data_IF_326103955990
#
_entry.id   IF_326103955990
#
_cell.length_a   1.000
_cell.length_b   1.000
_cell.length_c   1.000
_cell.angle_alpha   90.00
_cell.angle_beta   90.00
_cell.angle_gamma   90.00
#
_symmetry.space_group_name_H-M   'P 1'
#
loop_
_entity.id
_entity.type
_entity.pdbx_description
1 polymer ?
#
# COMPACT_ATOMS: atom_id res chain seq x y z
N UNK A 1 29.00 -2.45 -28.73
CA UNK A 1 28.62 -0.80 -27.23
C UNK A 1 27.25 -0.35 -28.42
N UNK A 2 27.29 -0.94 -29.43
CA UNK A 2 26.46 -0.62 -30.03
C UNK A 2 24.30 -0.86 -29.64
N UNK A 3 24.72 -1.52 -29.59
CA UNK A 3 23.06 -2.46 -28.82
C UNK A 3 22.56 -1.49 -27.57
N UNK A 4 24.16 -1.94 -26.57
CA UNK A 4 23.18 -1.20 -25.06
C UNK A 4 22.81 0.46 -25.22
N UNK A 5 23.51 0.90 -25.78
CA UNK A 5 22.79 2.50 -26.41
C UNK A 5 21.24 2.83 -26.74
N UNK A 6 21.18 2.08 -27.65
CA UNK A 6 19.87 1.64 -28.37
C UNK A 6 18.56 1.42 -27.40
N UNK A 7 19.21 0.34 -26.81
CA UNK A 7 17.86 -0.58 -25.08
C UNK A 7 17.94 0.94 -24.83
N UNK A 8 18.89 1.50 -24.17
CA UNK A 8 18.45 2.81 -22.72
C UNK A 8 17.85 3.82 -23.87
N UNK A 9 18.37 4.15 -24.88
CA UNK A 9 17.04 5.36 -25.63
C UNK A 9 15.77 4.79 -25.99
N UNK A 10 15.84 3.44 -26.33
CA UNK A 10 14.04 3.10 -26.59
C UNK A 10 13.51 2.42 -25.24
N UNK A 11 13.74 2.79 -24.06
CA UNK A 11 13.66 2.58 -22.50
C UNK A 11 12.96 4.22 -22.34
N UNK A 12 13.96 5.13 -22.25
CA UNK A 12 14.34 6.46 -21.94
C UNK A 12 12.56 6.87 -22.71
N UNK A 13 12.62 6.56 -23.93
CA UNK A 13 11.41 7.12 -25.12
C UNK A 13 10.13 6.17 -24.50
N UNK A 14 9.88 5.18 -24.00
CA UNK A 14 8.78 4.73 -23.81
C UNK A 14 8.43 5.17 -22.28
N UNK A 15 9.47 5.14 -21.16
CA UNK A 15 8.95 6.60 -20.00
C UNK A 15 8.35 7.42 -20.63
N UNK A 16 9.20 8.07 -21.76
CA UNK A 16 8.64 9.40 -21.91
C UNK A 16 7.14 9.44 -22.50
N UNK A 17 7.26 8.89 -23.60
CA UNK A 17 5.92 9.04 -23.67
C UNK A 17 4.40 8.17 -22.86
N UNK A 18 4.74 7.16 -21.58
CA UNK A 18 4.31 7.02 -20.96
C UNK A 18 3.83 8.27 -19.98
N UNK A 19 4.65 9.24 -19.81
CA UNK A 19 4.65 10.19 -19.02
C UNK A 19 3.81 11.52 -19.93
N UNK A 20 4.06 11.61 -21.25
CA UNK A 20 2.82 12.52 -21.72
C UNK A 20 1.22 11.91 -21.63
N UNK A 21 1.84 10.41 -22.28
CA UNK A 21 -0.24 9.50 -21.78
C UNK A 21 -0.57 10.17 -20.78
N UNK A 22 0.23 9.91 -19.43
CA UNK A 22 -0.34 9.67 -17.99
C UNK A 22 -0.77 11.72 -17.87
N UNK A 23 0.05 12.40 -18.34
CA UNK A 23 0.04 13.79 -18.03
C UNK A 23 -1.54 14.63 -19.14
N UNK A 24 -1.72 13.56 -20.44
CA UNK A 24 -3.12 14.13 -20.90
C UNK A 24 -4.39 13.79 -20.06
N UNK A 25 -3.77 12.14 -19.41
CA UNK A 25 -5.17 11.66 -18.89
C UNK A 25 -5.22 12.59 -17.02
N UNK A 26 -4.25 12.58 -16.75
CA UNK A 26 -4.93 13.49 -15.37
C UNK A 26 -5.14 14.92 -15.62
N UNK A 27 -4.96 15.63 -16.22
CA UNK A 27 -5.57 16.76 -16.99
C UNK A 27 -7.01 16.67 -17.17
N UNK A 28 -7.52 15.70 -18.12
CA UNK A 28 -8.68 15.04 -18.17
C UNK A 28 -9.70 14.58 -16.76
N UNK A 29 -8.78 14.04 -15.59
CA UNK A 29 -9.25 13.95 -14.50
C UNK A 29 -9.39 14.96 -13.31
N UNK A 30 -9.39 16.26 -13.12
CA UNK A 30 -9.88 17.25 -12.55
C UNK A 30 -8.70 17.23 -11.02
N UNK A 31 -8.17 16.03 -10.85
CA UNK A 31 -7.48 15.72 -9.74
C UNK A 31 -6.32 16.26 -9.83
N UNK A 32 -6.44 17.58 -8.77
CA UNK A 32 -5.34 18.97 -9.16
C UNK A 32 -4.42 18.48 -9.74
N UNK A 33 -3.81 19.13 -10.83
CA UNK A 33 -3.36 18.32 -11.71
C UNK A 33 -2.33 17.64 -11.49
N UNK A 34 -1.23 17.83 -10.72
CA UNK A 34 0.05 17.05 -10.37
C UNK A 34 -0.42 15.66 -9.15
N UNK A 35 -1.84 15.44 -8.53
CA UNK A 35 -1.88 14.56 -8.10
C UNK A 35 -2.85 13.30 -8.81
N UNK A 36 -3.48 13.89 -9.53
CA UNK A 36 -3.90 12.50 -10.53
C UNK A 36 -2.82 11.93 -11.31
N UNK A 37 -2.42 12.74 -12.25
CA UNK A 37 -0.69 11.88 -12.67
C UNK A 37 0.06 10.79 -11.67
N UNK A 38 0.43 11.89 -10.18
CA UNK A 38 0.84 10.65 -9.80
C UNK A 38 0.19 9.91 -8.39
N UNK A 39 -1.07 9.87 -8.79
CA UNK A 39 -1.60 8.47 -8.07
C UNK A 39 -1.97 7.40 -8.88
N UNK A 40 -2.10 7.52 -10.51
CA UNK A 40 -1.87 7.04 -11.75
C UNK A 40 -0.50 6.08 -11.94
N UNK A 41 0.32 7.43 -11.10
CA UNK A 41 2.13 6.47 -11.52
C UNK A 41 2.39 5.71 -10.46
N UNK A 42 1.72 5.47 -9.02
CA UNK A 42 1.82 4.66 -8.19
C UNK A 42 0.86 3.50 -8.89
N UNK A 43 -0.33 3.76 -9.11
CA UNK A 43 -0.84 2.33 -9.56
C UNK A 43 -0.38 1.50 -10.66
N UNK A 44 0.22 2.38 -11.83
CA UNK A 44 1.14 1.89 -12.60
C UNK A 44 1.86 0.55 -12.04
N UNK A 45 2.91 1.41 -11.42
CA UNK A 45 3.80 0.19 -10.07
C UNK A 45 3.54 -1.08 -9.73
N UNK A 46 1.85 -0.78 -9.18
CA UNK A 46 1.74 -2.53 -8.29
C UNK A 46 1.21 -3.15 -9.39
N UNK A 47 1.49 -4.47 -9.17
CA UNK A 47 1.10 -5.31 -9.40
C UNK A 47 0.10 -5.97 -8.63
N UNK A 48 -1.06 -5.09 -8.43
CA UNK A 48 -2.37 -5.24 -8.23
C UNK A 48 -3.26 -4.72 -9.31
N UNK A 49 -4.79 -5.25 -9.36
CA UNK A 49 -5.31 -4.97 -10.59
C UNK A 49 -5.87 -3.45 -9.93
N UNK A 50 -6.19 -2.15 -10.46
CA UNK A 50 -6.54 -0.93 -10.23
C UNK A 50 -7.63 -0.53 -11.02
N UNK A 51 -8.33 0.02 -10.74
CA UNK A 51 -9.22 1.04 -11.63
C UNK A 51 -10.00 1.97 -10.44
N UNK A 52 -10.16 3.50 -11.28
CA UNK A 52 -11.05 4.51 -10.88
C UNK A 52 -12.10 4.16 -11.92
N UNK A 53 -13.69 4.84 -10.74
CA UNK A 53 -14.66 4.95 -11.26
C UNK A 53 -14.81 6.44 -11.19
N UNK A 54 -15.57 7.03 -11.98
CA UNK A 54 -16.38 8.51 -12.05
C UNK A 54 -17.58 8.46 -11.46
N UNK A 55 -18.18 8.52 -10.30
CA UNK A 55 -19.59 8.13 -10.22
C UNK A 55 -20.39 9.31 -10.51
N UNK A 56 -20.17 10.53 -10.15
CA UNK A 56 -20.74 12.29 -10.82
C UNK A 56 -20.98 11.90 -12.79
N UNK A 57 -20.42 10.62 -13.37
CA UNK A 57 -20.31 10.54 -14.75
C UNK A 57 -21.76 9.48 -14.95
N UNK A 58 -22.49 9.77 -15.94
CA UNK A 58 -23.52 8.80 -16.41
C UNK A 58 -22.61 7.55 -16.30
N UNK A 59 -23.43 6.47 -15.86
CA UNK A 59 -23.08 4.97 -16.00
C UNK A 59 -21.92 4.62 -14.75
N UNK A 60 -21.50 5.45 -14.31
CA UNK A 60 -19.98 5.48 -13.19
C UNK A 60 -18.91 4.97 -14.20
N UNK A 61 -18.69 5.44 -15.15
CA UNK A 61 -17.34 5.08 -16.08
C UNK A 61 -15.86 5.48 -15.86
N UNK A 62 -15.50 4.03 -16.12
CA UNK A 62 -13.93 3.61 -15.44
C UNK A 62 -13.23 4.68 -16.78
N UNK A 63 -12.28 5.94 -15.34
CA UNK A 63 -11.34 6.69 -16.09
C UNK A 63 -10.39 6.51 -15.99
N UNK A 64 -9.79 5.86 -15.28
CA UNK A 64 -8.80 5.17 -14.80
C UNK A 64 -8.38 3.30 -14.67
N UNK A 65 -7.38 2.98 -15.67
CA UNK A 65 -6.93 1.67 -14.82
C UNK A 65 -5.55 1.33 -15.25
N UNK A 66 -4.71 0.71 -14.26
CA UNK A 66 -3.38 0.38 -14.37
C UNK A 66 -2.67 -0.12 -15.15
N UNK A 67 -1.81 -1.09 -15.50
CA UNK A 67 -1.14 -2.13 -16.33
C UNK A 67 -1.34 -3.29 -15.77
N UNK A 68 -1.53 -3.49 -14.30
CA UNK A 68 -2.00 -4.93 -13.87
C UNK A 68 -3.40 -5.26 -13.79
N UNK A 69 -4.54 -4.15 -14.34
CA UNK A 69 -5.81 -4.37 -14.32
C UNK A 69 -5.91 -4.78 -16.06
N UNK A 70 -4.95 -4.17 -16.87
CA UNK A 70 -5.39 -4.52 -18.65
C UNK A 70 -4.63 -5.81 -18.34
N UNK A 71 -3.61 -6.34 -18.25
CA UNK A 71 -2.90 -7.65 -18.37
C UNK A 71 -3.51 -8.77 -17.11
N UNK A 72 -4.63 -7.96 -16.36
CA UNK A 72 -5.38 -9.38 -15.42
C UNK A 72 -6.10 -9.38 -16.38
N UNK A 73 -7.22 -8.68 -16.82
CA UNK A 73 -8.57 -9.11 -17.95
C UNK A 73 -7.93 -8.72 -19.29
N UNK A 74 -6.85 -9.28 -20.28
CA UNK A 74 -6.79 -8.78 -21.68
C UNK A 74 -7.25 -7.68 -22.19
N UNK A 75 -7.93 -6.82 -21.86
CA UNK A 75 -8.74 -5.85 -22.66
C UNK A 75 -7.77 -4.95 -22.64
N UNK A 76 -7.23 -4.30 -23.77
CA UNK A 76 -6.72 -2.83 -23.55
C UNK A 76 -7.53 -1.80 -23.71
N UNK A 77 -6.90 -0.63 -23.20
CA UNK A 77 -7.19 0.51 -22.57
C UNK A 77 -8.14 1.61 -22.90
N UNK A 78 -7.88 1.51 -24.23
CA UNK A 78 -8.85 2.20 -25.36
C UNK A 78 -10.89 1.44 -25.09
N UNK A 79 -10.49 0.09 -25.14
CA UNK A 79 -12.07 -0.35 -24.75
C UNK A 79 -12.31 -0.91 -23.41
N UNK A 80 -11.37 -0.31 -21.86
CA UNK A 80 -11.66 -0.39 -20.85
C UNK A 80 -12.15 1.17 -20.48
N UNK A 81 -11.56 2.71 -21.02
CA UNK A 81 -12.03 3.79 -20.65
C UNK A 81 -12.98 4.44 -20.75
N UNK A 82 -13.92 4.98 -19.63
CA UNK A 82 -15.42 5.07 -20.52
C UNK A 82 -16.44 4.10 -20.23
N UNK A 83 -16.64 3.25 -20.07
CA UNK A 83 -17.26 2.16 -19.86
C UNK A 83 -17.24 1.83 -18.39
N UNK A 84 -18.43 1.36 -17.54
CA UNK A 84 -19.01 0.63 -16.36
C UNK A 84 -17.68 -0.55 -16.41
N UNK A 85 -17.56 -0.82 -15.45
CA UNK A 85 -16.77 -2.16 -14.63
C UNK A 85 -17.62 -3.52 -15.36
N UNK A 86 -18.99 -3.40 -15.16
CA UNK A 86 -19.53 -4.47 -15.29
C UNK A 86 -19.32 -5.20 -16.83
N UNK A 87 -18.70 -4.60 -17.34
CA UNK A 87 -18.64 -5.30 -18.71
C UNK A 87 -17.47 -6.36 -18.56
N UNK A 88 -16.75 -6.48 -17.31
CA UNK A 88 -16.19 -7.69 -17.02
C UNK A 88 -17.30 -8.94 -16.19
N UNK A 89 -18.41 -8.87 -16.20
CA UNK A 89 -19.52 -9.44 -16.08
C UNK A 89 -20.23 -10.67 -17.19
N UNK A 90 -20.48 -12.02 -16.41
CA UNK A 90 -21.27 -12.87 -17.62
C UNK A 90 -22.14 -13.58 -17.00
N UNK A 91 -22.57 -15.23 -17.69
CA UNK A 91 -23.67 -15.70 -17.31
C UNK A 91 -23.34 -16.44 -16.19
N UNK A 92 -22.20 -16.87 -15.90
CA UNK A 92 -21.90 -17.34 -13.89
C UNK A 92 -21.64 -16.15 -13.51
N UNK A 93 -21.81 -14.90 -13.62
CA UNK A 93 -22.01 -14.01 -12.32
C UNK A 93 -22.83 -13.93 -11.53
N UNK A 94 -22.61 -14.27 -10.02
CA UNK A 94 -23.62 -14.11 -8.83
C UNK A 94 -24.17 -12.68 -9.15
N UNK A 95 -25.67 -12.70 -9.20
CA UNK A 95 -26.64 -11.23 -9.40
C UNK A 95 -26.87 -11.13 -7.72
N UNK A 96 -26.38 -12.11 -6.94
CA UNK A 96 -26.34 -11.35 -5.24
C UNK A 96 -25.09 -10.82 -4.97
N UNK A 97 -24.14 -10.95 -5.21
CA UNK A 97 -22.50 -10.11 -5.29
C UNK A 97 -22.79 -8.85 -6.00
N UNK A 98 -23.32 -8.90 -7.33
CA UNK A 98 -23.55 -7.33 -7.97
C UNK A 98 -24.67 -6.33 -6.70
N UNK A 99 -25.82 -7.31 -6.42
CA UNK A 99 -26.66 -6.07 -5.73
C UNK A 99 -25.58 -5.64 -4.59
N UNK A 100 -24.74 -6.37 -3.51
CA UNK A 100 -24.02 -5.73 -2.84
C UNK A 100 -23.17 -4.63 -3.00
N UNK A 101 -22.58 -4.80 -4.52
CA UNK A 101 -21.63 -3.55 -4.75
C UNK A 101 -22.76 -2.43 -5.07
N UNK A 102 -24.01 -2.57 -5.64
CA UNK A 102 -24.51 -1.68 -5.86
C UNK A 102 -25.02 -0.72 -4.62
N UNK A 103 -25.57 -1.29 -3.69
CA UNK A 103 -25.98 -1.03 -2.52
C UNK A 103 -24.68 -0.45 -1.62
N UNK A 104 -23.01 -0.87 -1.72
CA UNK A 104 -22.12 -0.22 -1.70
C UNK A 104 -22.34 1.27 -1.81
N UNK A 105 -22.17 1.11 -3.56
CA UNK A 105 -21.73 2.64 -4.47
C UNK A 105 -22.82 3.33 -3.73
N UNK A 106 -24.19 2.95 -3.83
CA UNK A 106 -25.48 3.78 -3.24
C UNK A 106 -25.11 4.56 -1.68
N UNK A 107 -24.57 4.15 -0.96
CA UNK A 107 -24.15 4.19 0.38
C UNK A 107 -22.91 4.74 0.66
N UNK A 108 -22.15 4.80 -0.42
CA UNK A 108 -21.13 5.34 -0.69
C UNK A 108 -20.29 4.38 0.39
N UNK A 109 -20.32 3.01 0.89
CA UNK A 109 -19.48 2.13 1.58
C UNK A 109 -18.39 1.64 1.22
N UNK A 110 -17.44 1.12 2.01
CA UNK A 110 -16.48 -0.13 1.67
C UNK A 110 -17.03 -1.41 1.31
N UNK A 111 -16.87 -1.90 0.58
CA UNK A 111 -17.38 -3.35 0.14
C UNK A 111 -16.26 -4.42 -0.33
N UNK A 112 -15.99 -5.53 -0.11
CA UNK A 112 -15.17 -6.35 -0.42
C UNK A 112 -16.40 -8.07 -0.99
N UNK A 113 -16.65 -8.15 -2.31
CA UNK A 113 -16.99 -9.20 -2.91
C UNK A 113 -16.03 -10.12 -3.67
N UNK A 114 -16.52 -11.40 -3.47
CA UNK A 114 -15.59 -12.27 -4.61
C UNK A 114 -16.86 -12.49 -5.82
N UNK A 115 -16.57 -12.55 -6.69
CA UNK A 115 -17.57 -12.53 -8.47
C UNK A 115 -16.58 -13.00 -9.59
N UNK A 116 -17.38 -14.24 -9.78
CA UNK A 116 -16.74 -14.33 -11.19
C UNK A 116 -17.25 -13.74 -12.21
N UNK A 117 -15.56 -13.34 -12.86
CA UNK A 117 -15.87 -12.23 -13.94
C UNK A 117 -14.97 -13.26 -15.04
N UNK A 118 -15.10 -12.40 -16.61
CA UNK A 118 -14.67 -12.68 -17.34
C UNK A 118 -13.50 -11.99 -18.26
N UNK A 119 -12.35 -12.37 -18.54
CA UNK A 119 -11.33 -11.81 -19.34
C UNK A 119 -11.96 -11.46 -20.71
N UNK A 120 -11.37 -10.83 -22.16
CA UNK A 120 -11.21 -10.54 -23.13
C UNK A 120 -11.77 -12.06 -23.93
N UNK A 121 -10.73 -12.96 -23.98
CA UNK A 121 -10.91 -14.43 -24.49
C UNK A 121 -11.84 -15.13 -24.16
N UNK A 122 -12.41 -14.14 -23.03
CA UNK A 122 -13.51 -15.24 -22.22
C UNK A 122 -13.18 -16.33 -21.21
N UNK A 123 -12.15 -16.05 -20.38
CA UNK A 123 -11.94 -17.08 -19.63
C UNK A 123 -12.13 -16.66 -18.06
N UNK A 124 -13.04 -17.38 -17.55
CA UNK A 124 -13.68 -16.91 -16.44
C UNK A 124 -12.30 -16.98 -15.41
N UNK A 125 -12.64 -15.79 -14.55
CA UNK A 125 -11.77 -16.02 -13.43
C UNK A 125 -12.31 -15.13 -12.43
N UNK A 126 -12.39 -15.83 -10.88
CA UNK A 126 -12.70 -15.31 -9.74
C UNK A 126 -12.05 -14.15 -9.08
N UNK A 127 -12.73 -13.10 -9.21
CA UNK A 127 -12.14 -11.53 -8.84
C UNK A 127 -12.31 -11.67 -7.44
N UNK A 128 -11.82 -11.26 -6.56
CA UNK A 128 -12.13 -10.30 -5.46
C UNK A 128 -11.80 -9.54 -5.48
N UNK A 129 -13.16 -8.63 -5.67
CA UNK A 129 -13.13 -7.07 -5.77
C UNK A 129 -12.97 -6.11 -4.51
N UNK A 130 -12.85 -5.72 -4.14
CA UNK A 130 -12.53 -4.45 -2.79
C UNK A 130 -12.77 -3.25 -3.90
N UNK A 131 -13.72 -2.08 -3.07
CA UNK A 131 -14.61 -1.45 -3.64
C UNK A 131 -14.78 -0.35 -2.64
N UNK A 132 -14.31 0.69 -2.56
CA UNK A 132 -14.62 1.85 -1.95
C UNK A 132 -14.72 3.26 -2.66
N UNK A 133 -15.40 4.43 -1.70
CA UNK A 133 -15.30 6.03 -2.15
C UNK A 133 -14.18 6.59 -2.10
N UNK A 134 -13.68 7.31 -2.61
CA UNK A 134 -12.62 8.68 -3.04
C UNK A 134 -13.06 9.68 -2.43
N UNK A 135 -13.00 10.79 -1.21
CA UNK A 135 -13.46 12.31 -1.44
C UNK A 135 -12.24 13.09 -1.50
N UNK A 136 -12.84 14.73 -2.40
CA UNK A 136 -12.24 15.75 -2.05
C UNK A 136 -12.09 15.91 -0.85
N UNK A 137 -11.32 17.56 -1.17
CA UNK A 137 -11.04 18.49 0.68
C UNK A 137 -12.37 18.44 1.38
N UNK A 138 -13.22 19.30 0.21
CA UNK A 138 -14.63 19.81 0.89
C UNK A 138 -15.77 18.69 1.34
N UNK A 139 -15.14 17.57 1.25
CA UNK A 139 -15.81 16.10 1.69
C UNK A 139 -16.90 15.31 0.30
N UNK A 140 -16.88 15.71 -0.83
CA UNK A 140 -17.65 15.61 -1.73
C UNK A 140 -17.29 14.49 -2.48
N UNK A 141 -18.23 13.39 -2.74
CA UNK A 141 -17.69 11.95 -3.03
C UNK A 141 -17.17 12.21 -4.70
N UNK A 142 -15.85 12.22 -4.68
CA UNK A 142 -14.45 12.01 -6.12
C UNK A 142 -14.68 11.01 -6.67
N UNK A 143 -14.51 9.92 -6.98
CA UNK A 143 -14.50 8.69 -7.62
C UNK A 143 -14.78 7.69 -6.26
N UNK A 144 -14.75 6.31 -7.28
CA UNK A 144 -15.11 5.00 -6.73
C UNK A 144 -13.95 4.51 -7.10
N UNK A 145 -13.05 3.86 -6.22
CA UNK A 145 -11.97 3.59 -6.31
C UNK A 145 -12.75 1.49 -6.39
N UNK A 146 -11.01 0.91 -7.23
CA UNK A 146 -11.48 -0.62 -7.19
C UNK A 146 -10.31 -1.28 -7.54
N UNK A 147 -10.24 -1.83 -6.63
CA UNK A 147 -9.36 -3.33 -6.80
C UNK A 147 -9.30 -4.68 -6.90
N UNK A 148 -8.92 -5.16 -7.77
CA UNK A 148 -9.01 -6.19 -8.19
C UNK A 148 -7.38 -7.60 -8.27
N UNK A 149 -8.17 -8.28 -7.65
CA UNK A 149 -7.05 -9.78 -7.06
C UNK A 149 -8.21 -11.07 -8.02
N UNK A 150 -6.97 -11.83 -8.75
CA UNK A 150 -7.37 -13.36 -9.02
C UNK A 150 -7.00 -14.27 -8.15
N UNK A 151 -8.10 -14.16 -7.70
CA UNK A 151 -8.19 -15.77 -6.41
C UNK A 151 -8.83 -16.99 -7.09
N UNK A 152 -8.77 -17.38 -8.34
CA UNK A 152 -9.56 -18.38 -8.88
C UNK A 152 -8.37 -19.74 -8.69
N UNK A 153 -6.95 -19.77 -8.32
CA UNK A 153 -6.72 -20.90 -7.49
C UNK A 153 -6.70 -20.89 -6.38
N UNK A 154 -6.90 -20.10 -5.46
CA UNK A 154 -7.56 -20.04 -4.06
C UNK A 154 -8.98 -20.66 -4.04
N UNK A 155 -9.84 -19.89 -4.73
CA UNK A 155 -11.46 -20.83 -5.23
C UNK A 155 -11.42 -22.36 -5.57
N UNK A 156 -10.65 -22.75 -6.42
CA UNK A 156 -10.39 -24.11 -6.77
C UNK A 156 -9.85 -24.80 -5.67
N UNK A 157 -8.85 -24.67 -5.24
CA UNK A 157 -8.54 -25.31 -3.54
C UNK A 157 -9.59 -25.15 -2.37
N UNK A 158 -10.42 -24.00 -2.70
CA UNK A 158 -11.58 -23.76 -1.75
C UNK A 158 -12.71 -25.00 -2.21
N UNK A 159 -12.86 -25.34 -3.02
CA UNK A 159 -14.03 -26.24 -3.77
C UNK A 159 -13.59 -27.71 -2.55
N UNK A 160 -12.72 -27.65 -1.81
CA UNK A 160 -12.36 -29.15 -1.24
C UNK A 160 -12.02 -29.10 -0.11
N UNK A 161 -12.31 -28.15 0.59
CA UNK A 161 -11.68 -27.66 1.99
C UNK A 161 -12.32 -27.00 2.73
N UNK A 162 -13.26 -27.38 4.34
CA UNK A 162 -13.42 -26.18 5.06
C UNK A 162 -12.51 -24.73 5.55
N UNK A 163 -11.67 -25.45 5.40
CA UNK A 163 -10.36 -24.37 6.02
C UNK A 163 -10.82 -22.74 5.14
N UNK A 164 -11.19 -23.02 3.91
CA UNK A 164 -11.42 -22.22 2.50
C UNK A 164 -12.04 -20.33 3.72
N UNK A 165 -12.89 -21.08 4.36
CA UNK A 165 -14.14 -20.08 5.44
C UNK A 165 -13.28 -19.25 5.88
N UNK A 166 -12.50 -20.08 6.75
CA UNK A 166 -11.48 -18.78 7.44
C UNK A 166 -10.70 -18.17 7.06
N UNK A 167 -9.96 -18.19 5.92
CA UNK A 167 -9.06 -17.58 4.83
C UNK A 167 -9.76 -16.66 3.90
N UNK A 168 -11.27 -16.71 3.84
CA UNK A 168 -12.28 -15.61 3.58
C UNK A 168 -12.33 -14.53 4.45
N UNK A 169 -12.63 -14.68 5.63
CA UNK A 169 -12.38 -13.52 6.59
C UNK A 169 -11.27 -12.99 6.81
N UNK A 170 -10.35 -13.57 7.31
CA UNK A 170 -8.87 -13.37 7.11
C UNK A 170 -8.37 -12.49 5.93
N UNK A 171 -8.74 -12.73 4.80
CA UNK A 171 -7.82 -11.67 3.67
C UNK A 171 -9.01 -11.03 3.37
N UNK A 172 -10.51 -10.76 3.97
CA UNK A 172 -11.50 -9.84 3.56
C UNK A 172 -10.89 -8.61 4.84
N UNK A 173 -10.82 -9.02 6.24
CA UNK A 173 -10.38 -7.95 7.26
C UNK A 173 -8.74 -7.82 6.94
N UNK A 174 -8.03 -8.46 6.10
CA UNK A 174 -6.59 -7.30 6.01
C UNK A 174 -6.61 -7.19 4.93
N UNK A 175 -7.71 -6.99 3.85
CA UNK A 175 -7.72 -6.02 2.73
C UNK A 175 -8.52 -4.49 3.15
N UNK A 176 -9.35 -4.98 4.26
CA UNK A 176 -10.18 -3.13 5.02
C UNK A 176 -9.21 -2.60 5.60
N UNK A 177 -8.64 -3.35 6.37
CA UNK A 177 -7.47 -2.53 6.97
C UNK A 177 -6.45 -1.87 6.10
N UNK A 178 -6.18 -2.75 5.48
CA UNK A 178 -4.93 -2.12 4.24
C UNK A 178 -5.46 -0.68 3.82
N UNK A 179 -6.88 -0.88 3.23
CA UNK A 179 -7.40 0.01 2.41
C UNK A 179 -7.71 1.24 3.40
N UNK A 180 -8.01 0.93 4.49
CA UNK A 180 -8.63 2.02 5.66
C UNK A 180 -6.94 3.32 5.69
N UNK A 181 -5.89 2.05 5.28
CA UNK A 181 -4.50 2.29 5.52
C UNK A 181 -4.14 3.15 4.35
N UNK A 182 -4.62 3.59 3.47
CA UNK A 182 -4.16 3.56 1.99
C UNK A 182 -5.06 4.85 1.90
N UNK A 183 -6.37 4.73 2.38
CA UNK A 183 -7.56 5.92 2.22
C UNK A 183 -6.85 6.85 3.39
N UNK A 184 -6.15 6.71 4.71
CA UNK A 184 -5.88 7.77 5.28
C UNK A 184 -4.54 8.29 4.47
N UNK A 185 -3.41 7.59 4.10
CA UNK A 185 -1.81 8.19 3.47
C UNK A 185 -2.53 9.07 2.48
N UNK A 186 -3.77 8.58 1.43
CA UNK A 186 -3.83 10.04 0.97
C UNK A 186 -5.11 11.08 1.13
N UNK A 187 -5.62 10.86 2.53
CA UNK A 187 -6.44 11.91 3.15
C UNK A 187 -5.41 12.76 4.03
N UNK A 188 -4.33 11.87 4.39
CA UNK A 188 -3.78 12.77 5.68
C UNK A 188 -2.41 13.50 4.37
N UNK A 189 -1.94 13.09 4.18
CA UNK A 189 -0.70 13.54 2.94
C UNK A 189 -1.06 14.85 2.06
N UNK A 190 -2.31 14.80 1.38
CA UNK A 190 -3.33 15.33 0.60
C UNK A 190 -3.40 16.98 1.74
N UNK A 191 -4.09 16.78 3.06
CA UNK A 191 -4.22 17.51 4.25
C UNK A 191 -3.25 18.92 4.39
N UNK A 192 -1.70 17.66 4.48
CA UNK A 192 -1.16 18.30 5.09
C UNK A 192 0.41 18.67 4.34
N UNK A 193 0.44 18.23 2.92
CA UNK A 193 1.11 18.97 2.32
C UNK A 193 0.53 19.57 0.68
N UNK A 194 0.91 21.27 0.91
CA UNK A 194 0.43 21.53 -0.30
C UNK A 194 1.59 22.11 -1.06
N UNK A 195 2.83 21.25 -1.25
CA UNK A 195 3.89 21.42 -2.07
C UNK A 195 4.29 20.02 -2.82
N UNK A 196 4.65 20.51 -3.90
CA UNK A 196 5.76 19.49 -4.93
C UNK A 196 6.33 18.87 -4.55
N UNK A 197 5.69 16.93 -4.70
CA UNK A 197 6.39 15.75 -4.64
C UNK A 197 5.47 15.15 -3.09
N UNK A 198 3.98 15.76 -3.47
CA UNK A 198 2.99 15.09 -2.42
C UNK A 198 2.98 13.59 -3.21
N UNK A 199 2.72 13.60 -4.24
CA UNK A 199 2.35 12.19 -4.58
C UNK A 199 3.13 11.18 -4.57
N UNK A 200 4.66 12.03 -5.24
CA UNK A 200 5.55 10.93 -4.64
C UNK A 200 5.82 10.06 -3.64
N UNK A 201 5.67 11.07 -2.57
CA UNK A 201 5.65 10.51 -0.90
C UNK A 201 4.00 9.63 -0.78
N UNK A 202 3.11 9.83 -1.26
CA UNK A 202 1.51 9.06 -1.65
C UNK A 202 2.34 7.51 -2.18
N UNK A 203 2.80 7.66 -3.25
CA UNK A 203 3.13 6.40 -4.29
C UNK A 203 4.80 6.10 -3.51
N UNK A 204 5.07 6.31 -3.09
CA UNK A 204 6.38 5.53 -2.38
C UNK A 204 5.99 4.58 -0.60
N UNK A 205 4.48 5.61 -0.25
CA UNK A 205 3.96 4.46 0.88
C UNK A 205 2.89 3.32 0.33
N UNK A 206 2.37 3.66 -0.42
CA UNK A 206 1.00 3.12 -1.50
C UNK A 206 2.64 1.26 -1.86
N UNK A 207 3.52 1.77 -2.91
CA UNK A 207 4.34 0.39 -2.87
C UNK A 207 5.18 -0.25 -1.44
N UNK A 208 5.59 0.58 -0.50
CA UNK A 208 5.67 0.09 0.73
C UNK A 208 4.89 -1.10 0.95
N UNK A 209 4.01 -0.46 1.39
CA UNK A 209 1.70 -1.31 1.64
C UNK A 209 2.37 -2.34 1.09
N UNK A 210 1.86 -2.70 -0.32
CA UNK A 210 2.01 -3.35 -1.09
C UNK A 210 3.12 -4.54 -1.29
N UNK A 211 3.85 -3.82 -1.09
CA UNK A 211 5.48 -5.28 -0.66
C UNK A 211 5.41 -5.66 0.65
N UNK A 212 4.87 -4.83 1.45
CA UNK A 212 4.93 -5.47 2.91
C UNK A 212 3.68 -6.74 2.77
N UNK A 213 2.51 -6.49 2.48
CA UNK A 213 1.00 -7.01 1.82
C UNK A 213 1.91 -8.77 1.70
N UNK A 214 2.74 -8.58 -0.09
CA UNK A 214 3.07 -9.74 -0.65
C UNK A 214 3.88 -10.61 -0.17
N UNK A 215 4.55 -10.05 1.19
CA UNK A 215 5.55 -10.70 1.94
C UNK A 215 5.13 -11.55 2.89
N UNK A 216 3.31 -10.88 3.48
CA UNK A 216 2.53 -11.40 4.24
C UNK A 216 1.99 -12.75 3.51
N UNK A 217 1.80 -12.78 2.12
CA UNK A 217 0.76 -13.85 1.50
C UNK A 217 1.64 -15.14 1.69
N UNK A 218 3.01 -14.95 1.86
CA UNK A 218 4.43 -15.81 1.68
C UNK A 218 4.55 -16.16 3.35
N UNK A 219 3.66 -16.03 4.63
CA UNK A 219 3.94 -16.26 5.61
C UNK A 219 2.62 -16.57 6.18
N UNK A 220 2.53 -18.08 6.27
CA UNK A 220 1.85 -18.46 7.33
C UNK A 220 1.64 -18.18 8.32
N UNK A 221 -0.15 -17.47 8.53
CA UNK A 221 -0.20 -16.82 10.27
C UNK A 221 -1.02 -18.14 10.46
N UNK A 222 -0.01 -19.10 11.28
CA UNK A 222 -0.54 -19.90 12.30
C UNK A 222 -1.24 -19.42 13.63
N UNK A 223 -2.21 -19.55 14.26
CA UNK A 223 -2.54 -19.49 15.38
C UNK A 223 -1.31 -19.18 16.19
N UNK A 224 -0.42 -18.41 16.33
CA UNK A 224 0.84 -18.13 17.48
C UNK A 224 1.88 -17.40 16.68
N UNK A 225 2.59 -17.11 17.90
CA UNK A 225 3.57 -16.32 17.65
C UNK A 225 4.30 -15.99 16.10
N UNK A 226 4.49 -15.28 15.57
CA UNK A 226 4.99 -15.41 13.85
C UNK A 226 6.42 -14.75 14.33
N UNK A 227 7.71 -14.74 13.56
CA UNK A 227 8.42 -14.59 13.04
C UNK A 227 8.76 -13.53 11.82
N UNK A 228 8.73 -12.13 12.26
CA UNK A 228 8.95 -10.58 11.68
C UNK A 228 10.43 -10.94 10.66
N UNK A 229 11.05 -11.47 11.21
CA UNK A 229 12.82 -11.13 10.29
C UNK A 229 13.27 -11.33 9.25
N UNK A 230 12.20 -12.10 8.49
CA UNK A 230 11.79 -12.11 6.93
C UNK A 230 11.34 -10.53 6.44
N UNK A 231 10.14 -10.56 7.06
CA UNK A 231 9.69 -9.39 6.21
C UNK A 231 10.10 -8.04 6.93
N UNK A 232 10.74 -7.52 7.43
CA UNK A 232 11.87 -6.54 8.35
C UNK A 232 12.62 -6.67 7.07
N UNK A 233 13.54 -7.83 6.85
CA UNK A 233 14.86 -7.81 5.80
C UNK A 233 14.33 -7.58 4.29
N UNK A 234 13.25 -7.37 4.07
CA UNK A 234 12.66 -7.75 2.95
C UNK A 234 12.03 -5.79 2.70
N UNK A 235 11.43 -5.53 3.56
CA UNK A 235 11.70 -4.24 4.00
C UNK A 235 12.41 -2.93 3.75
N UNK A 236 13.53 -3.30 4.44
CA UNK A 236 14.39 -2.52 4.51
C UNK A 236 15.58 -2.55 3.45
N UNK A 237 16.16 -3.56 3.06
CA UNK A 237 16.59 -4.15 2.17
C UNK A 237 17.11 -2.95 1.24
N UNK A 238 15.67 -2.58 0.58
CA UNK A 238 16.10 -1.92 -0.75
C UNK A 238 16.83 -0.35 -0.50
N UNK A 239 16.87 -0.15 0.96
CA UNK A 239 17.44 1.52 1.37
C UNK A 239 18.54 0.96 1.84
N UNK A 240 19.00 0.03 2.32
CA UNK A 240 20.61 -0.12 2.88
C UNK A 240 21.78 -0.28 2.22
N UNK A 241 22.57 0.97 2.35
CA UNK A 241 23.89 0.76 1.57
C UNK A 241 24.39 -0.06 0.93
N UNK A 242 25.09 -0.93 2.31
CA UNK A 242 25.80 -2.40 2.42
C UNK A 242 25.33 -3.53 1.89
N UNK A 243 23.51 -3.28 2.02
CA UNK A 243 23.01 -4.37 1.60
C UNK A 243 22.64 -4.97 2.62
N UNK A 244 22.97 -6.39 3.15
CA UNK A 244 22.12 -7.02 4.64
C UNK A 244 23.42 -6.75 5.56
N UNK A 245 24.34 -5.79 5.36
CA UNK A 245 25.30 -6.08 6.44
C UNK A 245 24.99 -4.52 6.93
N UNK A 246 24.48 -3.61 6.66
CA UNK A 246 24.19 -2.45 7.30
C UNK A 246 22.60 -2.14 7.95
N UNK A 247 22.03 -3.36 7.88
CA UNK A 247 20.69 -3.42 8.76
C UNK A 247 21.42 -4.82 9.79
N UNK A 248 20.71 -4.31 11.11
CA UNK A 248 20.66 -5.51 12.58
C UNK A 248 19.67 -5.82 12.81
N UNK A 249 18.84 -7.02 12.90
CA UNK A 249 17.42 -7.50 13.27
C UNK A 249 17.50 -8.25 14.02
N UNK A 250 16.83 -8.17 15.13
CA UNK A 250 17.03 -8.66 17.05
C UNK A 250 16.10 -9.02 17.48
N UNK A 251 15.17 -9.93 17.35
CA UNK A 251 13.79 -9.97 18.61
C UNK A 251 13.29 -11.20 18.51
N UNK A 252 11.97 -11.44 18.89
CA UNK A 252 11.44 -12.96 19.20
C UNK A 252 10.72 -13.02 18.12
N UNK A 253 9.57 -14.21 18.25
CA UNK A 253 8.68 -14.68 17.74
C UNK A 253 7.63 -13.53 18.66
N UNK A 254 6.64 -12.77 17.70
CA UNK A 254 5.72 -12.02 18.82
C UNK A 254 3.81 -12.30 18.31
N UNK A 255 3.43 -11.69 18.87
CA UNK A 255 1.76 -11.56 17.83
C UNK A 255 1.93 -10.50 17.02
N UNK A 256 1.47 -11.08 15.94
CA UNK A 256 1.10 -9.84 14.90
C UNK A 256 0.07 -10.33 14.07
N UNK A 257 -0.92 -9.46 13.87
CA UNK A 257 -2.01 -9.04 13.13
C UNK A 257 -1.54 -8.21 11.80
N UNK A 258 -2.79 -8.79 11.04
CA UNK A 258 -2.52 -7.72 9.72
C UNK A 258 -2.41 -6.44 9.45
N UNK A 259 -2.73 -5.47 10.60
CA UNK A 259 -3.20 -4.46 10.80
C UNK A 259 -1.89 -4.06 11.41
N UNK A 260 -1.77 -4.02 12.20
CA UNK A 260 -0.31 -4.21 13.04
C UNK A 260 1.10 -4.07 12.13
N UNK A 261 1.41 -4.95 11.21
CA UNK A 261 2.33 -5.48 10.03
C UNK A 261 2.12 -4.15 9.27
N UNK A 262 0.71 -4.06 8.84
CA UNK A 262 0.60 -2.98 7.79
C UNK A 262 1.13 -1.49 7.92
N UNK A 263 0.68 -1.11 9.07
CA UNK A 263 0.98 0.49 10.24
C UNK A 263 2.60 -0.06 10.04
N UNK A 264 3.24 -0.90 10.61
CA UNK A 264 5.11 -1.56 10.89
C UNK A 264 5.60 -1.12 9.41
N UNK A 265 4.93 -1.77 8.38
CA UNK A 265 5.33 -1.31 6.99
C UNK A 265 5.72 -0.16 6.60
N UNK A 266 4.70 1.00 6.55
CA UNK A 266 4.62 2.27 6.48
C UNK A 266 5.26 2.86 7.40
N UNK A 267 5.39 2.59 8.55
CA UNK A 267 5.93 2.75 9.85
C UNK A 267 7.77 3.44 9.31
N UNK A 268 8.17 1.89 9.06
CA UNK A 268 9.55 1.14 8.87
C UNK A 268 9.78 1.99 7.14
N UNK A 269 9.05 2.38 6.52
CA UNK A 269 9.62 2.59 4.95
C UNK A 269 9.95 3.87 5.40
N UNK A 270 9.01 4.80 6.00
CA UNK A 270 9.18 6.30 6.27
C UNK A 270 10.68 6.48 7.37
N UNK A 271 11.08 5.71 7.93
CA UNK A 271 12.01 5.89 8.79
C UNK A 271 13.37 5.32 7.90
N UNK A 272 13.44 4.28 7.03
CA UNK A 272 14.29 4.29 6.02
C UNK A 272 14.70 5.16 4.67
N UNK A 273 13.59 6.07 4.61
CA UNK A 273 13.75 7.56 3.49
C UNK A 273 13.94 8.36 4.16
N UNK A 274 13.79 8.77 5.57
CA UNK A 274 14.55 9.51 6.24
C UNK A 274 16.17 9.11 6.84
N UNK A 275 16.57 7.86 7.09
CA UNK A 275 17.95 7.63 7.10
C UNK A 275 19.05 7.11 5.86
N UNK A 276 18.17 7.54 4.71
CA UNK A 276 18.69 7.82 3.54
C UNK A 276 19.10 8.93 3.17
N UNK A 277 17.81 9.96 3.32
CA UNK A 277 17.73 11.80 3.46
C UNK A 277 18.90 11.92 3.92
N UNK A 278 19.05 11.72 5.45
CA UNK A 278 19.04 12.49 6.18
C UNK A 278 19.81 11.73 7.56
N UNK A 279 19.96 10.39 7.40
CA UNK A 279 20.62 9.60 8.74
C UNK A 279 21.62 9.08 8.42
N UNK A 280 21.59 7.44 8.83
CA UNK A 280 22.63 6.66 8.92
C UNK A 280 22.66 6.49 7.40
N UNK A 281 22.07 5.95 6.50
CA UNK A 281 21.98 5.45 5.28
C UNK A 281 22.31 6.45 4.52
N UNK A 282 22.68 7.41 4.54
CA UNK A 282 23.12 8.91 3.58
C UNK A 282 24.77 8.46 3.47
N UNK A 283 25.29 7.65 4.19
CA UNK A 283 26.64 7.04 4.20
C UNK A 283 26.93 5.54 4.22
N UNK A 284 27.71 5.66 3.48
CA UNK A 284 27.87 3.97 3.19
C UNK A 284 28.50 3.21 4.85
N UNK A 285 29.24 4.24 5.85
CA UNK A 285 29.34 3.21 7.18
C UNK A 285 28.32 3.22 7.87
N UNK A 286 27.41 3.91 7.49
CA UNK A 286 26.28 3.82 8.55
C UNK A 286 24.75 2.39 8.59
N UNK A 287 24.65 2.48 9.56
CA UNK A 287 24.13 1.43 10.29
C UNK A 287 22.82 1.37 10.83
N UNK A 288 21.28 0.60 10.35
CA UNK A 288 20.64 0.92 11.76
C UNK A 288 20.10 -0.68 12.40
N UNK A 289 19.66 -0.40 13.15
CA UNK A 289 18.86 -1.97 14.45
C UNK A 289 17.95 -1.40 14.57
N UNK A 290 17.03 -2.37 14.04
CA UNK A 290 15.54 -3.06 14.29
C UNK A 290 15.58 -3.65 15.51
N UNK A 291 15.10 -3.42 16.69
CA UNK A 291 15.14 -4.87 17.04
C UNK A 291 13.83 -4.65 17.64
N UNK A 292 12.95 -5.77 18.26
CA UNK A 292 11.14 -5.88 18.79
C UNK A 292 11.26 -7.00 19.81
N UNK A 293 10.10 -6.81 20.68
CA UNK A 293 9.95 -7.43 21.97
C UNK A 293 8.41 -7.11 22.41
N UNK A 294 7.88 -8.77 22.72
CA UNK A 294 6.73 -7.94 23.87
C UNK A 294 7.12 -7.49 25.25
N UNK A 295 6.75 -6.93 25.78
CA UNK A 295 6.68 -5.51 26.71
C UNK A 295 5.31 -5.67 27.42
N UNK A 296 5.39 -5.61 29.47
CA UNK A 296 4.61 -5.23 29.83
C UNK A 296 4.04 -3.75 29.59
N UNK A 297 3.01 -3.18 28.70
CA UNK A 297 2.26 -1.98 29.13
C UNK A 297 1.29 -1.54 29.76
N UNK A 298 1.04 -0.39 29.73
CA UNK A 298 0.02 0.58 30.57
C UNK A 298 -0.63 -0.85 31.65
N UNK A 299 -1.00 -0.52 33.07
CA UNK A 299 -2.25 -1.67 33.85
C UNK A 299 -1.53 -3.12 33.12
N UNK A 300 -0.90 -3.69 32.98
CA UNK A 300 0.08 -5.11 32.31
C UNK A 300 -0.73 -5.82 31.52
N UNK A 301 -1.07 -5.01 30.18
CA UNK A 301 -1.51 -5.57 29.33
C UNK A 301 -0.62 -5.61 27.95
N UNK A 302 -0.14 -6.59 27.62
CA UNK A 302 1.28 -7.08 26.61
C UNK A 302 1.06 -6.07 25.83
N UNK A 303 2.51 -5.20 25.30
CA UNK A 303 2.31 -4.19 24.09
C UNK A 303 3.56 -4.96 23.08
N UNK A 304 3.56 -4.71 21.72
CA UNK A 304 4.42 -4.88 21.24
C UNK A 304 5.23 -3.54 20.79
N UNK A 305 6.56 -3.95 21.46
CA UNK A 305 7.79 -3.18 21.29
C UNK A 305 8.73 -3.14 19.97
N UNK A 306 8.75 -2.02 19.39
CA UNK A 306 9.42 -2.11 18.39
C UNK A 306 10.67 -0.76 18.28
N UNK A 307 12.23 -1.00 18.88
CA UNK A 307 13.02 -0.11 18.41
C UNK A 307 13.85 0.06 17.31
N UNK A 308 13.46 1.26 16.59
CA UNK A 308 15.11 1.88 15.48
C UNK A 308 15.68 2.41 16.18
N UNK A 309 17.08 2.07 15.83
CA UNK A 309 18.38 3.21 15.99
C UNK A 309 18.98 3.41 15.11
N UNK A 310 19.64 4.32 14.37
CA UNK A 310 20.27 4.77 13.66
C UNK A 310 21.60 5.26 13.98
N UNK A 311 23.55 4.62 13.46
CA UNK A 311 24.39 4.83 14.41
C UNK A 311 25.54 4.58 12.76
N UNK A 312 26.79 5.73 13.10
CA UNK A 312 27.38 6.18 11.68
C UNK A 312 26.91 7.25 10.94
N UNK A 313 25.89 7.48 10.48
CA UNK A 313 25.30 8.66 10.50
C UNK A 313 25.36 9.90 10.63
N UNK A 314 25.72 11.38 9.71
CA UNK A 314 25.72 12.83 10.31
C UNK A 314 24.81 12.68 11.47
N UNK A 315 25.61 12.96 12.23
CA UNK A 315 24.97 14.16 13.67
C UNK A 315 23.47 15.13 13.37
N UNK A 316 22.53 14.92 14.51
CA UNK A 316 21.59 15.66 13.53
C UNK A 316 21.46 16.96 13.98
N UNK A 317 20.89 18.20 12.62
CA UNK A 317 21.66 19.42 13.01
C UNK A 317 21.03 19.70 13.85
N UNK A 318 21.51 20.77 14.67
CA UNK A 318 21.09 21.98 15.81
C UNK A 318 20.29 22.81 15.31
N UNK A 319 18.86 22.56 16.04
CA UNK A 319 17.65 23.23 14.91
C UNK A 319 17.07 23.42 14.58
N UNK A 320 16.90 21.84 13.94
CA UNK A 320 15.78 20.52 12.64
C UNK A 320 14.80 19.49 13.76
N UNK A 321 14.48 20.17 15.14
CA UNK A 321 13.57 19.39 16.12
C UNK A 321 12.46 19.94 15.56
N UNK A 322 12.22 19.58 13.80
CA UNK A 322 10.75 19.66 13.78
C UNK A 322 9.88 18.61 12.86
N UNK A 323 8.90 18.34 13.39
CA UNK A 323 8.52 16.84 13.12
C UNK A 323 7.77 17.02 11.49
N UNK A 324 8.70 16.28 10.55
CA UNK A 324 8.63 16.59 9.41
C UNK A 324 6.99 15.95 9.13
N UNK A 325 6.39 16.55 7.95
CA UNK A 325 4.95 15.60 7.32
C UNK A 325 5.18 14.35 7.03
N UNK A 326 6.41 13.93 6.42
CA UNK A 326 6.40 12.01 7.23
C UNK A 326 5.97 11.75 8.47
N UNK A 327 6.43 12.66 9.87
CA UNK A 327 6.48 11.49 11.12
C UNK A 327 5.25 12.10 11.38
N UNK A 328 4.63 13.31 11.41
CA UNK A 328 3.03 13.58 11.53
C UNK A 328 1.83 12.54 11.09
N UNK A 329 2.68 11.90 9.36
CA UNK A 329 1.39 11.28 9.04
C UNK A 329 1.80 9.73 10.14
N UNK A 330 2.97 9.59 9.90
CA UNK A 330 3.05 7.99 10.52
C UNK A 330 2.56 8.11 12.32
N UNK A 331 2.36 9.12 13.12
CA UNK A 331 2.42 8.96 14.19
C UNK A 331 -0.01 9.13 14.57
N UNK A 332 -0.25 9.93 13.42
CA UNK A 332 -1.42 9.46 12.98
C UNK A 332 -1.64 8.33 12.86
N UNK A 333 -1.50 8.00 11.65
CA UNK A 333 -1.73 6.58 11.41
C UNK A 333 -1.46 4.93 12.52
N UNK A 334 -0.37 5.29 13.00
CA UNK A 334 -0.35 4.51 14.28
C UNK A 334 -1.11 4.62 15.12
N UNK A 335 -1.83 6.04 15.72
CA UNK A 335 -3.02 6.15 16.45
C UNK A 335 -3.97 5.41 16.21
N UNK A 336 -4.32 5.26 14.69
CA UNK A 336 -5.69 4.29 14.19
C UNK A 336 -5.54 3.31 14.49
N UNK A 337 -4.37 2.44 14.69
CA UNK A 337 -4.62 1.13 15.47
C UNK A 337 -3.82 1.18 16.76
N UNK A 338 -4.26 2.26 17.67
CA UNK A 338 -4.04 2.29 18.99
C UNK A 338 -1.90 2.36 19.37
N UNK A 339 -1.54 2.37 18.51
CA UNK A 339 0.15 2.57 18.48
C UNK A 339 0.41 4.15 18.41
N UNK A 340 1.56 3.99 19.38
CA UNK A 340 2.18 5.09 19.54
C UNK A 340 3.50 5.03 19.01
N UNK A 341 4.24 6.35 18.87
CA UNK A 341 5.53 6.23 18.25
C UNK A 341 6.03 7.60 18.89
N UNK A 342 7.33 7.40 19.66
CA UNK A 342 8.26 8.37 20.26
C UNK A 342 10.25 8.67 19.41
N UNK A 343 9.82 10.06 19.35
CA UNK A 343 11.21 10.08 18.62
C UNK A 343 12.26 10.81 19.69
N UNK A 344 13.65 10.15 19.59
CA UNK A 344 14.70 10.51 20.54
C UNK A 344 16.33 10.87 19.53
N UNK A 345 16.28 12.53 19.85
CA UNK A 345 17.66 12.61 18.45
C UNK A 345 18.79 12.59 19.55
N UNK A 346 19.81 11.80 19.54
CA UNK A 346 20.97 11.94 20.22
C UNK A 346 22.05 12.52 19.12
N UNK A 347 23.47 12.66 20.00
CA UNK A 347 24.06 13.00 19.18
C UNK A 347 24.96 11.54 17.92
N UNK A 348 24.78 10.58 18.14
CA UNK A 348 24.83 9.45 17.82
C UNK A 348 24.28 8.90 16.57
N UNK A 349 22.89 9.33 16.63
CA UNK A 349 21.92 9.20 15.31
C UNK A 349 20.67 9.28 16.26
N UNK A 350 19.26 9.13 15.09
CA UNK A 350 18.35 9.13 15.34
C UNK A 350 17.75 7.24 16.58
N UNK A 351 17.06 7.50 17.52
CA UNK A 351 16.97 6.11 18.40
C UNK A 351 14.95 6.40 18.08
N UNK A 352 13.83 5.55 17.75
CA UNK A 352 12.62 5.74 17.18
C UNK A 352 11.95 4.17 18.35
N UNK A 353 11.08 4.62 19.14
CA UNK A 353 10.31 3.61 19.89
C UNK A 353 9.15 3.55 19.37
N UNK A 354 8.24 2.77 19.10
CA UNK A 354 7.09 2.09 18.33
C UNK A 354 6.47 1.23 19.27
N UNK A 355 5.11 1.31 19.41
CA UNK A 355 4.13 0.07 20.44
C UNK A 355 3.02 0.10 20.28
N UNK A 356 2.38 -0.71 20.41
CA UNK A 356 1.18 -1.69 19.44
C UNK A 356 0.50 -2.31 20.97
N UNK A 357 -0.84 -2.25 21.18
CA UNK A 357 -1.00 -2.97 21.69
C UNK A 357 -1.20 -4.35 21.25
N UNK A 358 -1.76 -4.94 21.92
CA UNK A 358 -1.29 -7.03 21.49
C UNK A 358 -2.52 -7.37 21.51
N UNK A 359 -3.28 -8.05 21.16
CA UNK A 359 -4.64 -8.49 21.24
C UNK A 359 -4.30 -9.84 21.38
N UNK A 360 -3.29 -10.84 22.76
CA UNK A 360 -3.32 -12.10 22.91
C UNK A 360 -4.92 -13.14 22.94
#
# INVERSE_FOLDING_TARGET
MSDQAHRSAKANETHRQQFESARQDAERMDLGAESGVLFEQAMVQTRMAVALADPNREDAPLVFVNRAFRELTGYPEEEIIGRNCRFLQGEGTDPGQVRKLREAIENEDVVIVELLNYRKDGTPFWNALHLGPIYNADGSLRYIFGSQWDVTDVHAARADEKHARMMEREISHRMKNMFAVISSIVTMTGKLDAAEGLAEKINARIRSLGRAHEAMLEVSFTDGPTDPTKLFRDLLQPYAPGGAGSVTLDGGKVPLDSNVVSLLALSLHELAINAVKHGAYSVPEGHVRLDWSVIDGPEGEPQLRLGWTETGGPAPRDGARREGVGMTIISRMLALGDGEIAYDWRPEGLHVDIHFPTSL
#
